data_IF_446498364916
#
_entry.id   IF_446498364916
#
_cell.length_a   1.000
_cell.length_b   1.000
_cell.length_c   1.000
_cell.angle_alpha   90.00
_cell.angle_beta   90.00
_cell.angle_gamma   90.00
#
_symmetry.space_group_name_H-M   'P 1'
#
loop_
_entity.id
_entity.type
_entity.pdbx_description
1 polymer ?
#
# COMPACT_ATOMS: atom_id res chain seq x y z
N UNK A 1 5.22 -0.32 18.71
CA UNK A 1 5.72 1.49 19.09
C UNK A 1 4.85 1.60 20.40
N UNK A 2 4.36 1.02 21.58
CA UNK A 2 3.95 0.69 23.14
C UNK A 2 3.02 2.18 23.08
N UNK A 3 2.07 2.54 21.83
CA UNK A 3 1.34 3.60 21.81
C UNK A 3 -0.13 3.37 21.01
N UNK A 4 -1.43 3.71 21.19
CA UNK A 4 -2.14 3.73 20.57
C UNK A 4 -2.10 4.59 18.77
N UNK A 5 -2.79 3.64 18.10
CA UNK A 5 -2.66 4.11 17.12
C UNK A 5 -4.14 4.11 16.30
N UNK A 6 -4.53 5.28 15.63
CA UNK A 6 -6.08 5.19 15.39
C UNK A 6 -6.10 4.30 14.29
N UNK A 7 -7.41 3.69 13.83
CA UNK A 7 -7.40 2.73 12.73
C UNK A 7 -8.81 2.57 12.23
N UNK A 8 -9.24 3.21 11.14
CA UNK A 8 -10.63 2.93 10.41
C UNK A 8 -11.19 1.33 10.16
N UNK A 9 -11.70 0.59 10.21
CA UNK A 9 -12.14 -0.31 10.03
C UNK A 9 -13.39 -0.42 9.08
N UNK A 10 -13.48 -0.93 7.85
CA UNK A 10 -14.84 -1.31 7.44
C UNK A 10 -15.15 -2.42 6.69
N UNK A 11 -15.98 -2.89 7.22
CA UNK A 11 -16.72 -4.47 6.77
C UNK A 11 -17.70 -4.32 6.24
N UNK A 12 -18.11 -5.25 5.31
CA UNK A 12 -19.49 -5.51 4.32
C UNK A 12 -20.70 -5.53 6.12
N UNK A 13 -21.51 -4.23 5.49
CA UNK A 13 -22.91 -4.37 6.17
C UNK A 13 -23.28 -5.61 7.15
N UNK A 14 -23.24 -6.55 6.42
CA UNK A 14 -23.43 -8.00 6.50
C UNK A 14 -22.32 -9.18 7.05
N UNK A 15 -21.55 -8.57 7.98
CA UNK A 15 -20.67 -9.22 7.71
C UNK A 15 -20.86 -10.39 8.58
N UNK A 16 -20.20 -11.74 8.27
CA UNK A 16 -20.37 -12.85 9.02
C UNK A 16 -19.39 -13.73 9.29
N UNK A 17 -19.03 -14.04 10.39
CA UNK A 17 -17.44 -14.44 11.28
C UNK A 17 -17.25 -15.68 10.58
N UNK A 18 -18.55 -16.80 10.40
CA UNK A 18 -18.10 -17.71 9.82
C UNK A 18 -17.73 -17.80 8.19
N UNK A 19 -17.27 -16.49 7.62
CA UNK A 19 -17.38 -16.15 6.89
C UNK A 19 -15.53 -15.43 6.40
N UNK A 20 -15.23 -16.09 5.23
CA UNK A 20 -13.40 -15.62 5.12
C UNK A 20 -13.38 -13.92 4.29
N UNK A 21 -13.11 -12.78 4.85
CA UNK A 21 -12.54 -11.94 4.27
C UNK A 21 -11.13 -11.50 3.66
N UNK A 22 -10.94 -11.12 2.17
CA UNK A 22 -9.73 -10.69 1.68
C UNK A 22 -9.84 -8.91 2.15
N UNK A 23 -8.39 -8.35 2.49
CA UNK A 23 -8.21 -7.67 3.03
C UNK A 23 -7.31 -6.78 1.96
N UNK A 24 -7.71 -5.29 2.14
CA UNK A 24 -6.62 -3.83 1.59
C UNK A 24 -6.73 -3.00 2.32
N UNK A 25 -5.67 -2.80 2.55
CA UNK A 25 -4.88 -1.73 3.87
C UNK A 25 -4.61 -0.46 2.67
N UNK A 26 -4.85 0.72 3.06
CA UNK A 26 -5.62 1.76 2.55
C UNK A 26 -4.70 2.65 3.26
N UNK A 27 -3.47 3.38 3.03
CA UNK A 27 -2.24 3.66 3.28
C UNK A 27 -2.68 5.49 2.97
N UNK A 28 -2.51 6.66 3.93
CA UNK A 28 -2.57 7.93 3.35
C UNK A 28 -1.70 8.59 3.00
N UNK A 29 -2.05 9.87 2.82
CA UNK A 29 -0.50 10.84 2.35
C UNK A 29 -0.25 11.77 3.70
N UNK A 30 0.43 12.29 3.14
CA UNK A 30 1.43 13.16 4.11
C UNK A 30 0.37 14.47 4.56
N UNK A 31 0.59 13.75 6.36
CA UNK A 31 -0.54 15.51 6.86
C UNK A 31 -2.32 14.47 6.84
N UNK A 32 -2.15 13.66 6.34
CA UNK A 32 -3.54 12.51 6.37
C UNK A 32 -3.77 11.78 7.85
N UNK A 33 -4.70 11.27 8.08
CA UNK A 33 -4.80 10.36 9.42
C UNK A 33 -5.97 9.20 8.86
N UNK A 34 -6.55 8.52 9.80
CA UNK A 34 -6.85 7.12 9.63
C UNK A 34 -7.55 7.23 8.98
N UNK A 35 -8.86 8.23 8.66
CA UNK A 35 -10.22 8.62 8.28
C UNK A 35 -9.83 9.31 6.60
N UNK A 36 -8.81 9.31 6.11
CA UNK A 36 -8.45 10.55 5.20
C UNK A 36 -9.08 9.17 3.66
N UNK A 37 -9.16 8.16 3.67
CA UNK A 37 -9.74 7.18 2.78
C UNK A 37 -11.10 7.59 3.12
N UNK A 38 -11.53 7.23 4.09
CA UNK A 38 -13.19 7.12 4.25
C UNK A 38 -13.83 8.62 3.72
N UNK A 39 -13.10 9.60 3.80
CA UNK A 39 -13.64 10.96 4.16
C UNK A 39 -13.84 11.23 2.53
N UNK A 40 -12.78 10.82 1.65
CA UNK A 40 -12.44 11.10 0.28
C UNK A 40 -13.12 10.10 -0.48
N UNK A 41 -13.76 9.24 -0.10
CA UNK A 41 -14.06 7.98 -0.81
C UNK A 41 -15.31 7.37 0.13
N UNK A 42 -16.48 7.46 0.86
CA UNK A 42 -17.17 7.13 1.38
C UNK A 42 -18.17 6.16 0.28
N UNK A 43 -17.91 6.02 -0.69
CA UNK A 43 -17.96 4.46 -1.32
C UNK A 43 -17.47 3.63 -1.16
N UNK A 44 -16.40 3.75 -0.26
CA UNK A 44 -15.75 2.58 -0.20
C UNK A 44 -16.98 1.66 0.95
N UNK A 45 -17.94 1.88 1.71
CA UNK A 45 -18.48 0.60 2.20
C UNK A 45 -19.57 0.23 1.62
N UNK A 46 -20.15 0.90 0.30
CA UNK A 46 -20.90 0.01 -0.74
C UNK A 46 -19.46 -0.94 -1.33
N UNK A 47 -18.74 -0.96 -1.65
CA UNK A 47 -17.51 -1.63 -2.30
C UNK A 47 -17.23 -2.88 -1.45
N UNK A 48 -17.07 -2.88 0.38
CA UNK A 48 -16.83 -3.56 1.11
C UNK A 48 -17.97 -4.56 0.82
N UNK A 49 -19.29 -4.04 0.65
CA UNK A 49 -20.75 -4.99 0.84
C UNK A 49 -20.65 -5.80 -0.32
N UNK A 50 -20.87 -4.88 -1.36
CA UNK A 50 -20.71 -5.86 -2.98
C UNK A 50 -19.31 -6.71 -3.82
N UNK A 51 -18.24 -6.06 -3.14
CA UNK A 51 -17.39 -7.49 -3.16
C UNK A 51 -16.89 -8.44 -2.41
N UNK A 52 -17.35 -7.95 -0.43
CA UNK A 52 -17.08 -8.93 0.16
C UNK A 52 -15.99 -8.41 0.72
N UNK A 53 -15.08 -7.37 0.77
CA UNK A 53 -13.47 -6.56 1.19
C UNK A 53 -13.79 -6.39 2.69
N UNK A 54 -12.61 -6.17 3.29
CA UNK A 54 -12.60 -5.79 4.62
C UNK A 54 -11.48 -4.47 4.29
N UNK A 55 -11.47 -2.78 4.03
CA UNK A 55 -10.82 -2.00 4.29
C UNK A 55 -9.98 -2.13 5.78
N UNK A 56 -8.76 -1.61 5.56
CA UNK A 56 -7.69 -1.22 7.19
C UNK A 56 -7.64 -0.38 6.19
N UNK A 57 -7.53 1.41 7.22
CA UNK A 57 -6.95 2.56 7.21
C UNK A 57 -6.13 2.74 8.27
N UNK A 58 -4.82 2.92 8.66
CA UNK A 58 -4.48 3.19 9.69
C UNK A 58 -3.88 4.36 9.71
N UNK A 59 -3.93 5.06 10.96
CA UNK A 59 -3.04 6.05 11.01
C UNK A 59 -1.42 5.93 10.80
N UNK A 60 -1.19 6.79 9.81
CA UNK A 60 0.72 6.42 9.58
C UNK A 60 1.30 7.66 10.02
N UNK A 61 0.51 8.61 10.59
CA UNK A 61 1.23 10.08 10.90
C UNK A 61 1.93 10.34 9.48
N UNK A 62 2.98 11.58 9.69
CA UNK A 62 4.13 11.82 8.45
C UNK A 62 5.30 10.68 8.68
N UNK A 63 4.80 9.49 8.90
CA UNK A 63 5.89 8.66 8.78
C UNK A 63 6.92 8.11 7.25
N UNK A 64 6.27 8.25 6.69
CA UNK A 64 6.46 7.36 5.65
C UNK A 64 6.46 6.33 5.54
N UNK A 65 5.64 5.61 6.69
CA UNK A 65 5.63 4.37 7.31
C UNK A 65 7.05 2.92 7.27
N UNK A 66 8.02 4.10 7.67
CA UNK A 66 9.17 3.44 7.77
C UNK A 66 9.27 3.26 9.28
N UNK A 67 10.02 2.52 9.76
CA UNK A 67 11.08 2.31 11.14
C UNK A 67 12.05 3.29 10.79
N UNK A 68 11.62 4.16 11.18
CA UNK A 68 13.05 5.44 11.79
C UNK A 68 14.06 5.19 12.10
N UNK A 69 15.46 5.15 11.26
CA UNK A 69 16.67 4.82 12.10
C UNK A 69 17.40 5.88 12.69
N UNK A 70 16.39 6.90 12.95
CA UNK A 70 16.54 8.49 13.77
C UNK A 70 15.34 8.31 15.29
N UNK A 71 13.87 8.09 14.81
CA UNK A 71 12.94 8.08 15.96
C UNK A 71 12.67 6.48 16.42
N UNK A 72 12.92 6.44 17.31
CA UNK A 72 12.44 4.66 18.13
C UNK A 72 10.82 5.09 17.83
N UNK A 73 10.14 6.14 17.98
CA UNK A 73 8.71 6.25 18.45
C UNK A 73 8.04 6.11 17.27
N UNK A 74 8.90 5.84 15.70
CA UNK A 74 8.39 6.10 14.67
C UNK A 74 9.26 4.36 14.15
N UNK A 75 8.14 3.09 14.49
CA UNK A 75 8.00 2.16 13.92
C UNK A 75 6.96 1.65 13.13
N UNK A 76 6.63 2.40 11.92
CA UNK A 76 5.80 1.54 11.29
C UNK A 76 5.86 1.52 9.88
N UNK A 77 6.54 0.67 9.82
CA UNK A 77 7.17 -0.75 9.01
C UNK A 77 6.53 -2.22 9.81
N UNK A 78 7.05 -1.75 11.03
CA UNK A 78 7.14 -2.83 11.97
C UNK A 78 5.68 -3.07 11.97
N UNK A 79 4.64 -1.64 12.73
CA UNK A 79 3.51 -2.01 12.45
C UNK A 79 2.61 -2.31 11.57
N UNK A 80 2.62 -1.37 10.53
CA UNK A 80 1.83 -2.13 9.62
C UNK A 80 1.79 -3.58 8.57
N UNK A 81 3.44 -3.85 9.15
CA UNK A 81 3.29 -5.57 8.16
C UNK A 81 3.01 -6.33 9.46
N UNK A 82 3.49 -5.91 10.41
CA UNK A 82 3.06 -7.46 11.39
C UNK A 82 2.19 -7.12 12.40
N UNK A 83 2.10 -5.81 13.25
CA UNK A 83 1.40 -5.81 14.45
C UNK A 83 0.09 -5.70 13.69
N UNK A 84 -0.38 -4.91 13.14
CA UNK A 84 -1.60 -4.47 12.57
C UNK A 84 -2.04 -5.81 11.35
N UNK A 85 -1.47 -6.24 11.15
CA UNK A 85 -1.65 -7.48 10.54
C UNK A 85 -2.59 -8.68 11.05
N UNK A 86 -1.30 -8.99 12.25
CA UNK A 86 -1.90 -9.92 13.06
C UNK A 86 -3.10 -9.58 13.97
N UNK A 87 -3.11 -8.19 13.87
CA UNK A 87 -4.48 -7.51 15.51
C UNK A 87 -5.53 -7.87 14.51
N UNK A 88 -5.68 -7.66 13.03
CA UNK A 88 -6.62 -7.47 12.34
C UNK A 88 -6.95 -9.20 12.28
N UNK A 89 -6.32 -9.81 11.87
CA UNK A 89 -6.44 -11.64 11.15
C UNK A 89 -6.60 -12.14 12.76
N UNK A 90 -7.01 -11.38 14.17
CA UNK A 90 -7.14 -12.15 15.04
C UNK A 90 -8.85 -11.21 15.43
N UNK A 91 -9.18 -10.56 14.91
CA UNK A 91 -10.49 -9.90 14.71
C UNK A 91 -11.44 -9.62 14.37
N UNK A 92 -11.04 -10.11 13.51
CA UNK A 92 -11.52 -10.50 11.74
C UNK A 92 -11.63 -11.83 11.53
N UNK A 93 -12.90 -12.10 10.77
CA UNK A 93 -12.18 -13.63 10.00
C UNK A 93 -11.74 -13.36 7.95
N UNK A 94 -10.00 -13.18 8.26
CA UNK A 94 -9.73 -12.55 7.36
C UNK A 94 -9.13 -13.93 6.34
N UNK A 95 -9.40 -13.75 5.26
CA UNK A 95 -7.47 -14.69 4.14
C UNK A 95 -6.76 -14.55 5.30
N UNK A 96 -6.11 -15.24 5.81
CA UNK A 96 -5.08 -15.37 6.98
C UNK A 96 -3.48 -15.40 6.00
N UNK A 97 -3.52 -15.34 5.24
CA UNK A 97 -2.65 -15.73 4.20
C UNK A 97 -2.23 -14.49 3.21
N UNK A 98 -0.82 -14.08 2.42
CA UNK A 98 -0.53 -13.47 1.56
C UNK A 98 -1.63 -13.51 -0.07
N UNK A 99 -2.19 -14.42 -0.46
CA UNK A 99 -3.29 -14.16 -1.16
C UNK A 99 -4.66 -13.76 -1.14
N UNK A 100 -4.85 -13.50 0.87
CA UNK A 100 -6.05 -12.94 0.66
C UNK A 100 -5.92 -11.11 1.18
N UNK A 101 -4.70 -10.69 1.14
CA UNK A 101 -4.39 -9.07 1.10
C UNK A 101 -3.35 -8.15 0.12
N UNK A 102 -3.98 -7.60 0.01
CA UNK A 102 -3.67 -6.31 -0.73
C UNK A 102 -3.39 -4.96 -0.06
N UNK A 103 -2.26 -4.57 -0.49
CA UNK A 103 -1.74 -2.69 0.42
C UNK A 103 -1.70 -1.91 -0.78
N UNK A 104 -2.52 -1.06 -0.57
CA UNK A 104 -2.39 0.57 -1.28
C UNK A 104 -2.34 2.05 -0.33
N UNK A 105 -1.94 2.94 -1.32
CA UNK A 105 -1.92 4.05 -0.31
C UNK A 105 -2.16 5.15 -1.78
N UNK A 106 -2.26 6.46 -1.37
CA UNK A 106 -1.95 7.72 -2.01
C UNK A 106 -0.68 8.11 -1.35
N UNK A 107 -0.01 9.06 -2.70
CA UNK A 107 1.48 10.02 -1.90
C UNK A 107 2.29 9.37 -1.58
N UNK A 108 2.35 9.92 0.49
CA UNK A 108 3.41 9.09 1.24
C UNK A 108 2.76 7.66 1.61
N UNK A 109 1.40 7.04 1.33
CA UNK A 109 0.58 6.15 1.47
C UNK A 109 0.98 5.33 0.11
N UNK A 110 1.45 5.79 -0.72
CA UNK A 110 1.74 5.18 -2.05
C UNK A 110 3.06 4.75 -2.31
N UNK A 111 4.04 5.54 -1.33
CA UNK A 111 5.66 5.36 -1.13
C UNK A 111 5.44 3.90 -0.68
N UNK A 112 4.71 4.22 0.63
CA UNK A 112 4.65 3.46 2.14
C UNK A 112 4.04 1.57 1.40
N UNK A 113 3.19 2.14 0.76
CA UNK A 113 2.47 0.68 0.11
C UNK A 113 3.92 -0.24 -0.84
N UNK A 114 4.11 0.37 -1.50
CA UNK A 114 5.40 -0.27 -2.23
C UNK A 114 6.55 -0.84 -1.52
N UNK A 115 7.01 0.26 -0.87
CA UNK A 115 8.53 0.05 0.04
C UNK A 115 7.97 -1.36 1.12
N UNK A 116 6.41 -1.41 1.47
CA UNK A 116 6.32 -2.55 2.51
C UNK A 116 6.14 -3.74 1.79
N UNK A 117 5.50 -3.52 0.92
CA UNK A 117 5.29 -5.01 0.37
C UNK A 117 6.46 -5.41 0.00
N UNK A 118 7.26 -4.85 -1.36
CA UNK A 118 8.86 -5.26 -1.39
C UNK A 118 9.65 -5.78 -0.24
N UNK A 119 9.32 -5.30 0.92
CA UNK A 119 10.41 -5.69 2.05
C UNK A 119 9.79 -6.96 3.31
N UNK A 120 8.06 -7.04 2.86
CA UNK A 120 6.99 -8.14 3.17
C UNK A 120 6.58 -8.60 2.51
N UNK A 121 6.67 -9.70 1.30
CA UNK A 121 6.31 -10.02 0.22
C UNK A 121 5.38 -11.10 0.79
N UNK A 122 6.01 -11.90 1.70
CA UNK A 122 5.49 -12.72 2.35
C UNK A 122 3.94 -12.44 3.01
N UNK A 123 3.58 -11.37 3.50
CA UNK A 123 2.83 -10.58 4.21
C UNK A 123 1.78 -9.98 3.23
N UNK A 124 1.83 -9.41 2.17
CA UNK A 124 1.13 -8.79 1.40
C UNK A 124 1.60 -9.70 -0.42
N UNK A 125 0.14 -10.28 -1.17
CA UNK A 125 0.33 -10.73 -2.64
C UNK A 125 0.25 -9.42 -3.13
N UNK A 126 -0.60 -8.54 -2.91
CA UNK A 126 -0.77 -7.44 -3.71
C UNK A 126 -0.65 -6.51 -3.59
N UNK A 127 0.37 -5.34 -4.15
CA UNK A 127 -0.08 -4.03 -4.04
C UNK A 127 -0.47 -2.79 -5.05
N UNK A 128 -0.37 -1.69 -4.73
CA UNK A 128 -0.76 -0.22 -4.81
C UNK A 128 -0.25 0.63 -4.97
N UNK A 129 -0.30 1.84 -5.79
CA UNK A 129 0.06 3.18 -5.17
C UNK A 129 -0.71 4.37 -6.52
N UNK A 130 -0.97 5.18 -5.53
CA UNK A 130 -1.73 6.47 -6.69
C UNK A 130 -1.16 7.76 -6.21
N UNK A 131 -0.48 8.27 -7.56
CA UNK A 131 0.75 9.12 -7.17
C UNK A 131 1.71 9.35 -6.33
N UNK A 132 2.17 7.64 -5.98
CA UNK A 132 3.20 7.28 -4.61
C UNK A 132 4.72 8.26 -4.80
N UNK A 133 5.11 8.99 -3.64
CA UNK A 133 6.60 9.55 -4.23
C UNK A 133 7.53 8.16 -3.90
N UNK A 134 7.20 7.53 -4.79
CA UNK A 134 8.02 6.05 -4.74
C UNK A 134 9.35 6.09 -5.09
N UNK A 135 9.87 7.33 -5.52
CA UNK A 135 11.76 7.94 -5.60
C UNK A 135 11.81 8.96 -4.73
N UNK A 136 11.80 9.30 -3.05
CA UNK A 136 12.08 10.12 -2.24
C UNK A 136 13.31 11.22 -2.69
N UNK A 137 14.33 10.87 -3.18
CA UNK A 137 15.78 11.42 -3.27
C UNK A 137 15.62 12.82 -4.01
N UNK A 138 14.83 12.94 -5.22
CA UNK A 138 14.79 14.30 -5.58
C UNK A 138 14.01 14.89 -5.23
N UNK A 139 13.53 15.07 -3.70
CA UNK A 139 12.96 15.76 -3.04
C UNK A 139 13.48 15.60 -1.37
N UNK A 140 14.58 16.24 -1.23
CA UNK A 140 15.54 16.07 0.55
C UNK A 140 14.74 16.96 1.24
N UNK A 141 13.98 18.33 0.94
CA UNK A 141 13.88 19.22 2.26
C UNK A 141 12.77 18.92 2.27
N UNK A 142 11.46 17.86 1.31
CA UNK A 142 10.18 18.01 1.50
C UNK A 142 9.54 17.19 2.60
N UNK A 143 8.61 17.72 3.14
CA UNK A 143 8.00 16.75 4.03
C UNK A 143 8.51 16.10 5.07
N UNK A 144 9.16 17.02 5.46
CA UNK A 144 10.30 16.35 7.04
C UNK A 144 10.68 14.99 6.85
N UNK A 145 10.94 14.56 5.86
CA UNK A 145 11.83 12.96 5.95
C UNK A 145 13.00 12.90 6.34
N UNK A 146 14.00 14.06 6.44
CA UNK A 146 15.09 14.70 7.17
C UNK A 146 15.27 14.43 8.64
N UNK A 147 13.78 14.67 9.13
CA UNK A 147 13.36 14.08 10.63
C UNK A 147 13.56 12.78 10.66
N UNK A 148 13.32 11.90 10.02
CA UNK A 148 13.60 10.32 9.83
C UNK A 148 14.50 10.05 9.20
N UNK A 149 15.28 10.11 8.52
CA UNK A 149 16.50 10.27 7.96
C UNK A 149 17.48 10.67 8.12
N UNK A 150 17.49 11.67 8.08
CA UNK A 150 18.83 12.33 8.23
C UNK A 150 18.88 13.78 6.90
N UNK A 151 19.72 14.12 6.99
CA UNK A 151 20.30 14.95 6.10
C UNK A 151 20.48 14.01 4.54
N UNK A 152 20.07 14.15 3.69
CA UNK A 152 20.18 13.27 2.69
C UNK A 152 21.67 13.44 1.49
N UNK A 153 22.59 15.24 2.11
CA UNK A 153 23.84 14.64 1.74
C UNK A 153 24.86 13.70 2.66
N UNK A 154 24.24 13.69 3.78
CA UNK A 154 25.11 12.80 5.06
C UNK A 154 24.40 11.48 4.60
N UNK A 155 23.28 10.73 4.41
CA UNK A 155 23.02 9.40 4.77
C UNK A 155 22.57 9.34 3.66
N UNK A 156 22.93 9.19 2.10
CA UNK A 156 22.46 8.67 1.08
C UNK A 156 22.49 7.68 1.27
N UNK A 157 23.17 6.64 1.72
CA UNK A 157 22.65 5.01 2.07
C UNK A 157 21.64 4.66 2.76
N UNK A 158 21.11 5.38 3.56
CA UNK A 158 20.09 5.59 4.72
C UNK A 158 18.61 5.94 3.69
N UNK A 159 18.97 7.09 2.81
CA UNK A 159 17.87 7.17 2.03
C UNK A 159 17.65 6.33 1.09
N UNK A 160 18.40 5.72 -0.07
CA UNK A 160 18.29 4.69 -0.56
C UNK A 160 17.59 3.43 0.30
N UNK A 161 17.97 3.18 1.03
CA UNK A 161 17.24 1.81 2.04
C UNK A 161 15.91 2.19 1.92
N UNK A 162 15.98 3.81 2.33
CA UNK A 162 14.20 3.84 2.14
C UNK A 162 13.33 4.26 1.35
N UNK A 163 13.95 4.13 0.38
CA UNK A 163 13.11 4.43 -1.21
C UNK A 163 12.37 3.59 -1.78
N UNK A 164 11.37 3.01 -2.09
CA UNK A 164 10.77 2.21 -2.71
C UNK A 164 11.11 1.96 -4.45
N UNK A 165 11.64 2.62 -4.76
CA UNK A 165 11.72 2.37 -6.46
C UNK A 165 13.29 1.41 -6.09
N UNK A 166 14.09 2.06 -5.02
CA UNK A 166 15.85 0.65 -4.63
C UNK A 166 15.09 -0.27 -4.17
N UNK A 167 13.71 -0.80 -3.84
CA UNK A 167 13.76 -2.19 -3.39
C UNK A 167 12.94 -3.14 -4.35
N UNK A 168 13.29 -3.09 -5.70
CA UNK A 168 13.07 -3.22 -6.71
C UNK A 168 13.41 -4.95 -6.65
N UNK A 169 14.74 -4.72 -6.77
CA UNK A 169 15.93 -5.92 -6.42
C UNK A 169 15.50 -7.12 -5.56
N UNK A 170 14.41 -6.55 -4.43
CA UNK A 170 13.86 -7.86 -3.71
C UNK A 170 12.89 -8.71 -4.12
N UNK A 171 12.36 -8.50 -5.38
CA UNK A 171 11.04 -8.97 -5.72
C UNK A 171 11.92 -9.57 -7.58
N UNK A 172 10.89 -10.54 -7.83
CA UNK A 172 11.26 -11.80 -8.60
C UNK A 172 9.85 -11.42 -9.23
N UNK A 173 9.71 -11.38 -10.81
CA UNK A 173 8.36 -12.01 -11.69
C UNK A 173 7.68 -12.70 -10.87
N UNK A 174 5.80 -12.25 -10.69
CA UNK A 174 5.00 -13.09 -10.06
C UNK A 174 4.86 -13.29 -8.32
N UNK A 175 6.50 -12.53 -7.83
CA UNK A 175 5.96 -12.48 -6.61
C UNK A 175 4.90 -11.86 -6.11
N UNK A 176 4.55 -10.35 -6.92
CA UNK A 176 3.75 -9.80 -6.44
C UNK A 176 3.08 -9.01 -7.65
N UNK A 177 1.20 -9.70 -7.47
CA UNK A 177 0.92 -8.77 -8.32
C UNK A 177 0.46 -6.95 -8.05
N UNK A 178 1.14 -6.35 -8.94
CA UNK A 178 1.60 -4.76 -8.65
C UNK A 178 0.69 -3.58 -9.83
N UNK A 179 0.36 -2.90 -9.17
CA UNK A 179 -0.48 -1.45 -9.88
C UNK A 179 -0.26 -0.50 -9.47
N UNK A 180 0.35 0.25 -10.46
CA UNK A 180 0.16 1.79 -9.60
C UNK A 180 -0.47 2.90 -10.74
N UNK A 181 -0.19 3.30 -10.66
CA UNK A 181 -0.98 5.04 -11.45
C UNK A 181 -0.70 6.46 -10.75
N UNK A 182 -0.56 7.26 -11.77
CA UNK A 182 -0.35 8.83 -11.48
C UNK A 182 -0.83 9.43 -12.87
N UNK A 183 -1.36 10.72 -12.40
CA UNK A 183 -1.63 12.10 -13.32
C UNK A 183 -0.38 12.32 -13.65
N UNK A 184 -0.81 12.82 -15.53
CA UNK A 184 0.73 13.04 -16.34
C UNK A 184 1.12 14.47 -15.55
N UNK A 185 0.15 15.62 -14.97
CA UNK A 185 0.29 16.75 -14.50
C UNK A 185 0.47 16.44 -13.01
N UNK A 186 0.91 15.53 -12.24
CA UNK A 186 1.26 15.37 -11.02
C UNK A 186 2.74 15.63 -10.91
N UNK A 187 3.15 16.33 -9.63
CA UNK A 187 4.78 16.42 -9.21
C UNK A 187 5.48 14.97 -9.57
N UNK A 188 5.05 13.91 -8.95
CA UNK A 188 5.69 12.86 -8.77
C UNK A 188 5.45 12.33 -10.31
N UNK A 189 4.66 12.33 -11.18
CA UNK A 189 4.79 12.01 -12.61
C UNK A 189 6.21 11.30 -12.91
N UNK A 190 7.26 11.87 -13.06
CA UNK A 190 8.53 11.55 -13.69
C UNK A 190 8.68 10.37 -12.64
N UNK A 191 9.02 10.35 -11.44
CA UNK A 191 9.43 8.73 -10.34
C UNK A 191 8.80 7.58 -10.26
N UNK A 192 7.54 8.80 -11.00
CA UNK A 192 6.68 7.16 -11.19
C UNK A 192 7.06 6.78 -12.20
N UNK A 193 6.72 7.79 -13.63
CA UNK A 193 7.64 6.72 -14.71
C UNK A 193 9.05 5.90 -14.86
N UNK A 194 9.68 6.42 -14.01
CA UNK A 194 11.30 5.86 -13.93
C UNK A 194 11.26 4.68 -13.10
N UNK A 195 10.45 4.94 -12.04
CA UNK A 195 9.56 3.13 -11.32
C UNK A 195 8.97 2.24 -12.59
N UNK A 196 8.34 2.52 -13.13
CA UNK A 196 8.01 1.72 -14.20
C UNK A 196 9.28 1.51 -15.05
N UNK A 197 10.41 2.12 -15.55
CA UNK A 197 11.04 1.66 -16.43
C UNK A 197 11.70 0.59 -15.50
N UNK A 198 12.60 1.33 -14.16
CA UNK A 198 13.10 0.34 -13.76
C UNK A 198 12.33 -1.06 -13.49
N UNK A 199 10.79 -1.43 -13.12
CA UNK A 199 10.54 -2.54 -13.33
C UNK A 199 10.57 -3.44 -14.54
N UNK A 200 10.14 -3.23 -15.91
CA UNK A 200 10.67 -3.34 -16.81
C UNK A 200 11.88 -3.71 -17.12
N UNK A 201 13.28 -3.34 -16.55
CA UNK A 201 14.33 -3.82 -16.76
C UNK A 201 14.56 -4.86 -15.84
N UNK A 202 13.92 -4.97 -14.92
CA UNK A 202 14.19 -5.98 -13.70
C UNK A 202 13.09 -7.29 -14.64
N UNK A 203 12.47 -6.68 -15.48
CA UNK A 203 11.40 -8.27 -16.33
C UNK A 203 9.86 -8.32 -15.16
N UNK A 204 9.77 -7.47 -14.37
CA UNK A 204 8.55 -7.59 -13.53
C UNK A 204 7.22 -6.87 -14.19
N UNK A 205 6.47 -7.61 -13.87
CA UNK A 205 5.10 -7.28 -14.67
C UNK A 205 4.18 -6.59 -13.59
N UNK A 206 4.07 -6.13 -13.97
CA UNK A 206 2.71 -4.95 -13.37
C UNK A 206 1.94 -3.89 -14.13
N UNK A 207 1.12 -3.74 -13.60
CA UNK A 207 -0.36 -2.59 -14.30
C UNK A 207 0.59 -1.05 -14.01
N UNK A 208 0.87 -0.45 -14.68
CA UNK A 208 0.73 1.39 -15.16
C UNK A 208 0.00 1.85 -15.57
N UNK A 209 -0.77 2.78 -14.68
CA UNK A 209 -1.62 3.52 -15.77
C UNK A 209 -1.55 4.94 -15.49
N UNK A 210 -1.69 6.00 -16.19
CA UNK A 210 -1.28 7.24 -16.82
C UNK A 210 -2.96 7.94 -16.92
N UNK A 211 -3.46 8.57 -16.78
CA UNK A 211 -4.39 9.33 -16.99
C UNK A 211 -4.07 11.13 -16.90
N UNK A 212 -5.11 12.04 -17.29
CA UNK A 212 -5.30 13.29 -16.87
C UNK A 212 -5.60 13.46 -15.51
N UNK A 213 -4.74 14.23 -15.05
CA UNK A 213 -4.99 14.84 -13.80
C UNK A 213 -3.53 14.85 -12.84
N UNK A 214 -3.74 15.75 -11.52
CA UNK A 214 -2.56 16.12 -10.39
C UNK A 214 -2.38 15.67 -9.49
N UNK A 215 -2.02 16.09 -8.05
CA UNK A 215 -2.04 15.96 -6.76
C UNK A 215 -3.15 16.11 -5.92
N UNK A 216 -3.99 15.47 -6.10
CA UNK A 216 -4.90 15.65 -5.29
C UNK A 216 -6.22 14.46 -5.52
N UNK A 217 -7.30 14.76 -4.30
CA UNK A 217 -8.42 13.73 -3.87
C UNK A 217 -9.24 13.22 -5.09
N UNK A 218 -9.48 13.96 -5.93
CA UNK A 218 -9.94 14.21 -7.22
C UNK A 218 -9.29 13.00 -8.13
N UNK A 219 -8.47 12.90 -8.40
CA UNK A 219 -7.28 12.20 -9.06
C UNK A 219 -7.83 10.82 -8.20
N UNK A 220 -7.12 10.59 -6.77
CA UNK A 220 -7.03 9.58 -6.07
C UNK A 220 -8.72 8.68 -6.06
N UNK A 221 -9.49 9.80 -5.81
CA UNK A 221 -11.09 8.92 -5.72
C UNK A 221 -11.42 8.53 -6.88
N UNK A 222 -10.80 8.63 -8.18
CA UNK A 222 -11.51 7.86 -9.14
C UNK A 222 -10.44 7.00 -9.37
N UNK A 223 -8.95 7.27 -8.67
CA UNK A 223 -7.61 5.55 -8.95
C UNK A 223 -7.97 4.33 -8.55
N UNK A 224 -8.36 4.70 -6.91
CA UNK A 224 -8.68 3.50 -5.92
C UNK A 224 -9.58 2.52 -6.72
N UNK A 225 -10.61 3.15 -7.41
CA UNK A 225 -11.64 1.80 -8.17
C UNK A 225 -10.96 1.45 -9.10
N UNK A 226 -9.63 1.56 -9.44
CA UNK A 226 -8.72 0.78 -10.92
C UNK A 226 -8.06 -0.03 -10.37
N UNK A 227 -7.54 0.35 -9.25
CA UNK A 227 -6.78 -0.17 -8.00
C UNK A 227 -7.59 -2.05 -7.54
N UNK A 228 -8.75 -1.31 -6.58
CA UNK A 228 -9.75 -2.45 -5.93
C UNK A 228 -10.13 -3.24 -7.03
N UNK A 229 -10.61 -3.01 -8.54
CA UNK A 229 -10.99 -4.08 -9.59
C UNK A 229 -9.77 -5.08 -9.63
N UNK A 230 -8.48 -4.43 -10.18
CA UNK A 230 -7.05 -5.11 -9.91
C UNK A 230 -6.92 -6.01 -8.80
N UNK A 231 -7.17 -5.71 -7.40
CA UNK A 231 -7.19 -6.88 -6.19
C UNK A 231 -8.46 -7.70 -6.29
N UNK A 232 -9.37 -7.18 -6.49
CA UNK A 232 -10.38 -8.01 -6.86
C UNK A 232 -10.43 -9.32 -7.59
N UNK A 233 -9.16 -9.08 -8.34
CA UNK A 233 -9.50 -10.05 -9.91
C UNK A 233 -7.96 -10.96 -9.22
N UNK A 234 -7.06 -10.29 -8.37
CA UNK A 234 -6.31 -11.41 -7.84
C UNK A 234 -6.87 -12.27 -6.83
N UNK A 235 -7.46 -11.78 -5.88
CA UNK A 235 -8.11 -12.25 -5.10
C UNK A 235 -9.00 -13.31 -5.49
N UNK A 236 -10.02 -13.22 -6.12
CA UNK A 236 -10.44 -14.09 -7.01
C UNK A 236 -10.03 -15.64 -7.90
N UNK A 237 -8.58 -15.09 -8.15
CA UNK A 237 -7.80 -16.32 -9.24
C UNK A 237 -6.94 -17.23 -8.01
N UNK A 238 -7.27 -16.58 -6.70
CA UNK A 238 -6.24 -17.44 -5.58
C UNK A 238 -7.84 -17.73 -4.43
N UNK A 239 -8.48 -17.78 -4.52
CA UNK A 239 -9.64 -18.77 -3.75
C UNK A 239 -10.29 -19.86 -5.13
N UNK A 240 -9.66 -19.72 -6.35
CA UNK A 240 -9.57 -21.36 -7.18
C UNK A 240 -8.69 -22.12 -6.61
N UNK A 241 -8.12 -21.71 -6.43
CA UNK A 241 -6.43 -22.63 -5.62
C UNK A 241 -6.48 -23.59 -4.56
N UNK A 242 -7.32 -23.35 -3.81
CA UNK A 242 -7.85 -23.63 -2.44
C UNK A 242 -9.08 -25.17 -2.92
N UNK A 243 -9.81 -24.92 -3.93
CA UNK A 243 -10.78 -26.20 -4.66
C UNK A 243 -9.85 -27.18 -5.47
N UNK A 244 -8.70 -27.58 -6.07
CA UNK A 244 -8.18 -28.71 -6.22
C UNK A 244 -7.76 -29.40 -5.25
N UNK A 245 -8.92 -29.95 -4.52
CA UNK A 245 -8.04 -31.86 -4.21
C UNK A 245 -8.38 -32.43 -5.68
N UNK A 246 -7.42 -32.94 -6.33
CA UNK A 246 -7.73 -34.37 -7.11
C UNK A 246 -8.28 -35.12 -6.21
N UNK A 247 -9.34 -35.45 -6.60
CA UNK A 247 -10.22 -36.66 -6.26
C UNK A 247 -10.02 -38.12 -7.09
N UNK A 248 -8.52 -38.61 -7.08
CA UNK A 248 -8.32 -39.65 -7.83
C UNK A 248 -8.95 -41.17 -7.34
#
# INVERSE_FOLDING_TARGET
MNKDIPCVIITPTNYNPSATYPVIYLLHGYGGNAKTWLSMKPELKDIADRDGLIFVCPDGKNSWYWDSPKDPSYRYETFVSSELVKYIDSEYSTVKDRSGRAITGLSMGGHGAMWLSFRHKDVFGAAGSTSGGVDIRPFPNNWEMSKQLGNESDNQEVWNNHTAIMQIDRIKNGELAIIFDCGYSDFFFEVNNDFHKKLLKYKIDHDFLVRPGSHNGEYWKNSIDYQILFFKKFFDKNKGKEIRLDIA
#
